data_IF_774873696453
#
_entry.id   IF_774873696453
#
_cell.length_a   1.000
_cell.length_b   1.000
_cell.length_c   1.000
_cell.angle_alpha   90.00
_cell.angle_beta   90.00
_cell.angle_gamma   90.00
#
_symmetry.space_group_name_H-M   'P 1'
#
loop_
_entity.id
_entity.type
_entity.pdbx_description
1 polymer ?
#
# COMPACT_ATOMS: atom_id res chain seq x y z
N UNK A 1 11.24 -14.10 -42.01
CA UNK A 1 11.79 -13.33 -43.26
C UNK A 1 12.47 -13.95 -43.68
N UNK A 2 13.34 -15.16 -42.97
CA UNK A 2 15.13 -16.10 -43.49
C UNK A 2 14.30 -17.21 -44.32
N UNK A 3 13.15 -17.74 -43.22
CA UNK A 3 12.26 -19.08 -44.37
C UNK A 3 11.71 -18.35 -45.58
N UNK A 4 11.06 -17.59 -45.53
CA UNK A 4 10.62 -16.96 -46.92
C UNK A 4 11.52 -16.71 -47.99
N UNK A 5 12.93 -16.30 -47.48
CA UNK A 5 13.70 -15.99 -48.71
C UNK A 5 14.43 -17.21 -49.20
N UNK A 6 14.51 -18.25 -47.85
CA UNK A 6 14.92 -19.62 -48.38
C UNK A 6 14.32 -20.59 -49.36
N UNK A 7 12.60 -20.39 -48.97
CA UNK A 7 11.87 -21.27 -49.92
C UNK A 7 11.57 -19.86 -51.52
N UNK A 8 12.16 -19.12 -51.10
CA UNK A 8 11.96 -17.86 -52.99
C UNK A 8 13.60 -18.43 -53.55
N UNK A 9 14.16 -18.45 -52.63
CA UNK A 9 15.87 -19.39 -53.63
C UNK A 9 15.06 -20.31 -53.71
N UNK A 10 14.61 -21.60 -53.25
CA UNK A 10 14.76 -22.87 -53.36
C UNK A 10 13.61 -23.03 -54.59
N UNK A 11 12.61 -22.47 -54.77
CA UNK A 11 11.58 -22.38 -55.43
C UNK A 11 11.64 -21.47 -57.10
N UNK A 12 13.21 -20.54 -57.52
CA UNK A 12 13.61 -20.13 -58.01
C UNK A 12 14.31 -21.31 -58.02
N UNK A 13 15.72 -21.78 -58.09
CA UNK A 13 16.28 -23.17 -58.76
C UNK A 13 16.10 -24.05 -58.70
N UNK A 14 15.03 -24.39 -57.95
CA UNK A 14 13.68 -26.00 -58.41
C UNK A 14 13.06 -25.54 -59.90
N UNK A 15 12.36 -24.53 -59.93
CA UNK A 15 11.19 -24.26 -60.80
C UNK A 15 10.23 -24.83 -60.04
N UNK A 16 9.78 -25.37 -58.60
CA UNK A 16 8.70 -25.74 -58.29
C UNK A 16 7.26 -24.82 -58.00
N UNK A 17 6.76 -24.99 -58.44
CA UNK A 17 5.14 -24.58 -58.20
C UNK A 17 4.58 -24.91 -56.82
N UNK A 18 4.83 -26.15 -56.61
CA UNK A 18 4.49 -26.19 -55.03
C UNK A 18 4.98 -25.71 -53.88
N UNK A 19 6.49 -24.94 -54.30
CA UNK A 19 7.68 -24.17 -53.45
C UNK A 19 6.83 -22.70 -53.53
N UNK A 20 5.99 -22.69 -54.10
CA UNK A 20 5.77 -21.20 -54.70
C UNK A 20 4.33 -21.16 -53.75
N UNK A 21 3.56 -21.86 -54.05
CA UNK A 21 2.26 -22.19 -53.05
C UNK A 21 2.42 -21.61 -52.00
N UNK A 22 3.33 -22.75 -51.63
CA UNK A 22 3.81 -22.95 -50.17
C UNK A 22 4.03 -21.20 -49.62
N UNK A 23 5.36 -20.59 -50.28
CA UNK A 23 5.63 -19.35 -49.86
C UNK A 23 4.86 -18.50 -49.67
N UNK A 24 3.41 -18.29 -50.80
CA UNK A 24 2.71 -17.59 -50.88
C UNK A 24 1.72 -17.66 -49.65
N UNK A 25 1.37 -18.69 -49.30
CA UNK A 25 -0.04 -19.02 -48.12
C UNK A 25 1.17 -18.84 -47.31
N UNK A 26 2.33 -18.95 -46.67
CA UNK A 26 2.92 -18.41 -45.58
C UNK A 26 3.06 -17.24 -45.56
N UNK A 27 3.10 -16.39 -46.77
CA UNK A 27 3.46 -15.46 -46.60
C UNK A 27 1.90 -14.49 -46.43
N UNK A 28 0.59 -14.77 -47.01
CA UNK A 28 -0.22 -13.90 -46.76
C UNK A 28 -0.98 -14.29 -45.66
N UNK A 29 -0.71 -15.30 -44.73
CA UNK A 29 -1.02 -15.74 -43.20
C UNK A 29 -0.59 -14.64 -42.75
N UNK A 30 1.25 -14.46 -42.85
CA UNK A 30 1.89 -13.78 -42.21
C UNK A 30 1.72 -12.05 -42.29
N UNK A 31 1.19 -11.47 -43.50
CA UNK A 31 0.68 -10.51 -44.04
C UNK A 31 -0.78 -10.28 -43.14
N UNK A 32 -1.43 -10.98 -43.38
CA UNK A 32 -3.14 -10.81 -42.29
C UNK A 32 -3.00 -10.57 -40.99
N UNK A 33 -1.73 -11.51 -40.33
CA UNK A 33 -1.13 -11.15 -38.92
C UNK A 33 -0.71 -9.94 -38.30
N UNK A 34 -0.61 -8.63 -39.59
CA UNK A 34 -0.22 -7.85 -39.08
C UNK A 34 -1.01 -7.16 -38.19
N UNK A 35 -2.50 -6.96 -38.85
CA UNK A 35 -2.88 -5.96 -39.29
C UNK A 35 -4.08 -7.04 -37.72
N UNK A 36 -4.28 -8.03 -37.60
CA UNK A 36 -4.49 -8.60 -36.31
C UNK A 36 -4.13 -8.21 -35.01
N UNK A 37 -2.55 -8.05 -34.91
CA UNK A 37 -2.31 -8.03 -34.14
C UNK A 37 -1.90 -6.72 -33.50
N UNK A 38 -1.50 -5.80 -34.21
CA UNK A 38 -1.88 -4.50 -34.23
C UNK A 38 -3.33 -4.17 -33.44
N UNK A 39 -4.66 -4.51 -34.32
CA UNK A 39 -5.86 -4.16 -33.74
C UNK A 39 -6.41 -4.78 -32.68
N UNK A 40 -5.82 -6.15 -31.77
CA UNK A 40 -5.63 -6.47 -31.11
C UNK A 40 -5.58 -5.79 -29.40
N UNK A 41 -4.73 -4.72 -29.58
CA UNK A 41 -4.52 -3.98 -28.34
C UNK A 41 -5.70 -2.75 -29.06
N UNK A 42 -5.95 -2.18 -29.62
CA UNK A 42 -6.78 -1.28 -30.48
C UNK A 42 -7.97 -1.28 -29.26
N UNK A 43 -8.66 -0.07 -28.57
CA UNK A 43 -9.82 0.49 -27.49
C UNK A 43 -10.17 -0.55 -26.45
N UNK A 44 -8.21 -1.08 -25.81
CA UNK A 44 -8.23 -1.37 -24.82
C UNK A 44 -7.43 -0.07 -23.84
N UNK A 45 -8.31 0.47 -22.96
CA UNK A 45 -8.11 1.49 -21.78
C UNK A 45 -7.61 0.33 -20.26
N UNK A 46 -6.74 1.12 -19.70
CA UNK A 46 -6.58 0.75 -18.26
C UNK A 46 -6.66 1.89 -17.40
N UNK A 47 -7.13 0.69 -16.28
CA UNK A 47 -7.55 1.72 -14.99
C UNK A 47 -6.66 1.02 -13.42
N UNK A 48 -5.84 1.80 -12.94
CA UNK A 48 -5.57 1.64 -12.04
C UNK A 48 -6.53 1.37 -10.85
N UNK A 49 -6.78 0.33 -10.38
CA UNK A 49 -8.22 -0.07 -8.89
C UNK A 49 -7.74 0.62 -7.61
N UNK A 50 -6.36 0.30 -7.17
CA UNK A 50 -5.48 -0.01 -5.97
C UNK A 50 -4.06 -0.14 -5.54
N UNK A 51 -3.34 0.44 -5.39
CA UNK A 51 -1.97 -0.05 -4.81
C UNK A 51 -1.98 -0.59 -3.04
N UNK A 52 -1.83 -1.53 -3.06
CA UNK A 52 -1.63 -1.73 -1.40
C UNK A 52 -0.23 -1.13 -0.88
N UNK A 53 -0.14 -0.64 0.23
CA UNK A 53 1.07 -0.69 0.86
C UNK A 53 1.93 -1.68 1.27
N UNK A 54 3.09 -1.87 1.22
CA UNK A 54 3.85 -2.68 1.09
C UNK A 54 4.93 -2.51 2.01
N UNK A 55 5.87 -2.84 3.02
CA UNK A 55 7.32 -2.18 3.70
C UNK A 55 8.03 -2.65 2.75
N UNK A 56 9.27 -1.77 2.49
CA UNK A 56 10.63 -1.76 2.27
C UNK A 56 10.92 -3.52 1.87
N UNK A 57 11.29 -3.53 1.02
CA UNK A 57 11.76 -5.11 0.47
C UNK A 57 10.89 -6.35 0.39
N UNK A 58 9.39 -6.12 0.51
CA UNK A 58 8.45 -6.74 0.33
C UNK A 58 7.96 -6.82 -1.23
N UNK A 59 6.61 -7.55 -1.42
CA UNK A 59 6.32 -7.27 -2.84
C UNK A 59 5.15 -6.58 -2.47
N UNK A 60 5.35 -5.85 -3.63
CA UNK A 60 3.81 -4.42 -3.87
C UNK A 60 2.88 -5.02 -4.82
N UNK A 61 1.86 -5.38 -4.35
CA UNK A 61 0.36 -5.72 -5.31
C UNK A 61 -0.28 -4.38 -5.86
N UNK A 62 0.13 -4.22 -7.37
CA UNK A 62 -0.93 -2.91 -7.94
C UNK A 62 -2.15 -3.72 -8.95
N UNK A 63 -3.32 -3.69 -8.48
CA UNK A 63 -4.80 -4.09 -9.09
C UNK A 63 -5.01 -2.86 -10.24
N UNK A 64 -4.77 -3.69 -11.25
CA UNK A 64 -5.24 -2.92 -12.52
C UNK A 64 -6.37 -3.68 -13.62
N UNK A 65 -7.61 -2.78 -13.84
CA UNK A 65 -8.82 -2.94 -14.26
C UNK A 65 -8.25 -2.82 -16.28
N UNK A 66 -7.89 -3.91 -17.05
CA UNK A 66 -7.72 -3.79 -18.17
C UNK A 66 -9.13 -4.00 -18.89
N UNK A 67 -9.32 -2.33 -19.93
CA UNK A 67 -11.68 -2.54 -20.34
C UNK A 67 -11.18 -2.41 -21.41
N UNK A 68 -12.28 -3.37 -22.32
CA UNK A 68 -12.10 -3.52 -24.08
C UNK A 68 -13.52 -2.85 -24.47
N UNK A 69 -13.26 -1.84 -24.81
CA UNK A 69 -14.35 -0.88 -24.93
C UNK A 69 -14.26 -0.61 -26.67
N UNK A 70 -14.06 -2.20 -27.43
CA UNK A 70 -14.31 -2.54 -28.56
C UNK A 70 -15.02 -3.74 -28.79
N UNK A 71 -16.10 -3.88 -30.06
CA UNK A 71 -16.89 -4.79 -30.47
C UNK A 71 -16.50 -6.17 -30.61
N UNK A 72 -14.76 -6.64 -30.15
CA UNK A 72 -14.39 -7.49 -30.83
C UNK A 72 -13.30 -8.17 -29.66
N UNK A 73 -13.37 -9.22 -28.91
CA UNK A 73 -12.53 -10.04 -28.08
C UNK A 73 -11.16 -9.67 -28.04
N UNK A 74 -10.87 -9.30 -27.36
CA UNK A 74 -9.25 -9.50 -26.91
C UNK A 74 -8.37 -10.99 -26.75
N UNK A 75 -7.25 -11.32 -27.19
CA UNK A 75 -6.43 -12.28 -26.54
C UNK A 75 -5.24 -11.91 -26.98
N UNK A 76 -4.69 -13.00 -25.68
CA UNK A 76 -3.47 -13.06 -25.21
C UNK A 76 -2.51 -11.72 -24.87
N UNK A 77 -3.53 -11.10 -24.22
CA UNK A 77 -2.92 -9.42 -23.59
C UNK A 77 -2.43 -9.72 -22.63
N UNK A 78 -0.66 -9.16 -22.18
CA UNK A 78 0.41 -9.63 -21.12
C UNK A 78 0.00 -7.26 -20.75
N UNK A 79 -0.23 -7.32 -19.29
CA UNK A 79 0.15 -6.35 -18.75
C UNK A 79 1.64 -6.14 -18.24
N UNK A 80 2.41 -5.36 -18.13
CA UNK A 80 3.29 -4.91 -17.61
C UNK A 80 3.86 -3.46 -17.30
N UNK A 81 5.28 -3.14 -16.65
CA UNK A 81 5.80 -2.08 -16.55
C UNK A 81 6.41 -1.58 -18.22
N UNK A 82 6.34 0.00 -18.07
CA UNK A 82 7.14 0.34 -19.06
C UNK A 82 8.48 0.65 -19.02
N UNK A 83 8.75 0.62 -17.62
CA UNK A 83 10.00 1.21 -17.07
C UNK A 83 11.32 0.21 -16.80
N UNK A 84 10.81 -0.50 -17.33
CA UNK A 84 12.00 -1.82 -16.92
C UNK A 84 11.27 -2.49 -15.95
N UNK A 85 10.65 -2.33 -14.59
CA UNK A 85 10.30 -2.53 -13.40
C UNK A 85 9.96 -3.76 -13.89
N UNK A 86 10.48 -5.03 -13.18
CA UNK A 86 10.00 -6.27 -13.12
C UNK A 86 8.45 -6.53 -12.73
N UNK A 87 7.70 -7.01 -13.28
CA UNK A 87 6.27 -7.64 -13.33
C UNK A 87 5.61 -7.42 -14.23
N UNK A 88 4.79 -9.08 -14.74
CA UNK A 88 3.83 -8.83 -15.70
C UNK A 88 2.77 -9.77 -15.30
N UNK A 89 1.61 -9.67 -15.81
CA UNK A 89 0.72 -10.35 -15.70
C UNK A 89 -0.03 -10.61 -17.33
N UNK A 90 -0.55 -12.08 -17.02
CA UNK A 90 -1.13 -12.28 -18.42
C UNK A 90 -2.42 -12.62 -18.33
N UNK A 91 -3.42 -12.06 -19.45
CA UNK A 91 -5.20 -12.32 -19.27
C UNK A 91 -5.34 -13.42 -21.09
N UNK A 92 -5.55 -14.59 -21.18
CA UNK A 92 -6.39 -15.37 -22.16
C UNK A 92 -6.96 -14.42 -23.03
N UNK A 93 -8.11 -13.75 -22.56
CA UNK A 93 -9.27 -13.27 -22.70
C UNK A 93 -10.18 -11.89 -22.45
N UNK A 94 -10.29 -11.10 -22.88
CA UNK A 94 -11.27 -10.30 -22.47
C UNK A 94 -12.11 -9.69 -23.46
N UNK A 95 -13.18 -10.28 -23.18
CA UNK A 95 -14.56 -10.11 -24.27
C UNK A 95 -15.21 -8.57 -24.33
N UNK A 96 -15.67 -8.03 -26.06
CA UNK A 96 -15.85 -7.07 -25.90
C UNK A 96 -16.90 -6.64 -25.17
N UNK A 97 -16.65 -5.37 -24.75
CA UNK A 97 -17.84 -4.51 -23.61
C UNK A 97 -17.39 -4.80 -22.35
N UNK A 98 -16.40 -5.46 -21.94
CA UNK A 98 -15.99 -6.32 -20.54
C UNK A 98 -14.65 -5.75 -20.08
N UNK A 99 -14.11 -6.15 -19.05
CA UNK A 99 -12.83 -5.83 -17.88
C UNK A 99 -12.48 -7.05 -17.62
N UNK A 100 -10.80 -6.92 -17.18
CA UNK A 100 -10.17 -8.03 -16.82
C UNK A 100 -9.55 -7.39 -15.66
N UNK A 101 -9.80 -8.05 -14.16
CA UNK A 101 -8.52 -7.69 -13.52
C UNK A 101 -7.40 -8.39 -13.51
N UNK A 102 -6.24 -7.31 -13.35
CA UNK A 102 -4.91 -8.12 -13.40
C UNK A 102 -4.02 -7.43 -12.40
N UNK A 103 -3.39 -8.35 -11.65
CA UNK A 103 -2.75 -7.99 -10.54
C UNK A 103 -1.20 -8.03 -10.79
N UNK A 104 -0.45 -6.63 -10.64
CA UNK A 104 1.47 -6.99 -10.84
C UNK A 104 2.06 -6.69 -9.81
N UNK A 105 2.79 -7.80 -9.73
CA UNK A 105 3.34 -7.68 -8.23
C UNK A 105 5.02 -7.01 -8.72
N UNK A 106 5.70 -6.77 -7.79
CA UNK A 106 6.95 -6.24 -8.29
C UNK A 106 7.88 -5.95 -7.08
N UNK A 107 8.76 -5.74 -6.61
CA UNK A 107 9.52 -5.61 -5.29
C UNK A 107 9.18 -4.04 -4.84
N UNK A 108 9.04 -3.89 -3.51
CA UNK A 108 9.21 -2.72 -3.09
C UNK A 108 10.44 -1.78 -2.96
N UNK A 109 10.80 -0.82 -3.05
CA UNK A 109 11.52 -0.14 -3.65
C UNK A 109 12.29 0.43 -1.97
N UNK A 110 12.93 1.05 -1.34
CA UNK A 110 13.29 1.51 -0.59
C UNK A 110 12.05 2.69 0.30
N UNK A 111 12.17 2.82 1.20
CA UNK A 111 10.38 3.55 2.29
C UNK A 111 10.66 4.93 1.29
N UNK A 112 9.54 5.35 1.23
CA UNK A 112 9.09 6.95 0.34
C UNK A 112 7.79 7.05 -0.49
N UNK A 113 7.65 8.21 -1.05
CA UNK A 113 6.58 7.95 -1.44
C UNK A 113 6.95 7.77 -3.27
N UNK A 114 6.76 6.76 -4.12
CA UNK A 114 6.95 6.60 -5.15
C UNK A 114 5.56 6.62 -6.43
N UNK A 115 6.15 6.31 -7.67
CA UNK A 115 5.41 6.69 -8.52
C UNK A 115 5.28 5.82 -9.84
N UNK A 116 4.00 4.69 -10.32
CA UNK A 116 4.04 4.16 -11.58
C UNK A 116 3.36 5.47 -12.61
N UNK A 117 4.80 5.04 -13.61
CA UNK A 117 4.02 6.56 -14.52
C UNK A 117 3.54 5.79 -15.67
N UNK A 118 3.91 4.55 -16.08
CA UNK A 118 2.94 3.69 -17.31
C UNK A 118 3.34 2.48 -16.81
N UNK A 119 2.10 1.69 -17.57
CA UNK A 119 1.95 0.45 -17.77
C UNK A 119 1.74 0.07 -19.56
N UNK A 120 2.13 -0.97 -19.72
CA UNK A 120 2.20 -1.73 -21.32
C UNK A 120 1.45 -3.02 -21.12
N UNK A 121 0.94 -2.58 -22.17
CA UNK A 121 0.02 -4.01 -22.93
C UNK A 121 1.15 -4.44 -23.49
N UNK A 122 0.88 -5.66 -23.85
CA UNK A 122 1.54 -6.18 -25.22
C UNK A 122 0.77 -7.22 -25.37
N UNK A 123 0.69 -7.69 -26.83
CA UNK A 123 0.26 -9.16 -27.70
C UNK A 123 1.28 -9.41 -28.68
N UNK A 124 1.13 -10.98 -28.48
CA UNK A 124 1.43 -11.00 -29.86
C UNK A 124 0.73 -12.18 -30.56
N UNK A 125 -0.98 -12.05 -29.79
CA UNK A 125 -1.86 -12.78 -31.11
C UNK A 125 -1.82 -12.33 -32.48
N UNK A 126 -2.54 -13.20 -33.27
CA UNK A 126 -2.79 -14.45 -32.87
C UNK A 126 -1.45 -15.68 -33.45
N UNK A 127 -0.39 -15.19 -33.92
CA UNK A 127 0.26 -16.69 -34.57
C UNK A 127 1.83 -15.83 -33.60
N UNK A 128 2.13 -15.03 -32.74
CA UNK A 128 3.34 -15.31 -32.33
C UNK A 128 4.65 -14.36 -32.85
N UNK A 129 4.28 -14.39 -33.98
CA UNK A 129 4.94 -14.09 -34.66
C UNK A 129 5.92 -11.94 -34.91
N UNK A 130 5.26 -11.36 -34.36
CA UNK A 130 4.99 -9.91 -34.15
C UNK A 130 4.59 -9.57 -32.38
N UNK A 131 5.16 -8.81 -31.98
CA UNK A 131 4.45 -7.83 -30.54
C UNK A 131 3.97 -6.61 -30.82
N UNK A 132 2.60 -6.50 -31.05
CA UNK A 132 2.14 -4.94 -30.86
C UNK A 132 2.50 -4.76 -29.08
N UNK A 133 2.56 -3.65 -28.79
CA UNK A 133 3.17 -2.94 -27.80
C UNK A 133 2.22 -1.30 -27.46
N UNK A 134 1.25 -1.43 -26.70
CA UNK A 134 0.72 0.11 -26.19
C UNK A 134 1.36 0.51 -25.12
N UNK A 135 1.62 1.97 -24.78
CA UNK A 135 1.53 2.29 -23.45
C UNK A 135 0.88 3.33 -22.73
N UNK A 136 0.14 2.90 -21.65
CA UNK A 136 -0.93 3.96 -20.81
C UNK A 136 0.29 4.81 -19.91
N UNK A 137 -0.37 6.21 -19.61
CA UNK A 137 0.10 6.78 -18.57
C UNK A 137 -0.93 6.75 -17.80
N UNK A 138 -0.78 6.51 -16.58
CA UNK A 138 -1.06 5.56 -15.72
C UNK A 138 -0.95 6.78 -13.94
N UNK A 139 0.04 7.58 -13.91
CA UNK A 139 0.81 8.20 -12.38
C UNK A 139 -0.16 7.73 -11.03
N UNK A 140 0.47 7.14 -11.09
CA UNK A 140 -0.22 6.19 -10.02
C UNK A 140 1.10 6.50 -8.23
N UNK A 141 0.64 7.18 -7.94
CA UNK A 141 1.24 7.37 -6.26
C UNK A 141 1.09 6.35 -5.39
N UNK A 142 1.93 5.89 -4.79
CA UNK A 142 2.37 4.93 -3.69
C UNK A 142 3.17 5.08 -2.46
N UNK A 143 3.00 4.23 -1.59
CA UNK A 143 4.02 4.57 -0.24
C UNK A 143 4.11 3.16 0.04
N UNK A 144 5.76 3.49 0.60
CA UNK A 144 6.62 2.29 0.70
C UNK A 144 7.16 2.31 2.42
N UNK A 145 6.63 1.38 3.31
CA UNK A 145 6.89 1.53 4.58
C UNK A 145 8.34 1.67 4.99
N UNK A 146 8.89 1.69 5.67
CA UNK A 146 10.13 1.53 6.70
C UNK A 146 10.05 0.14 6.99
N UNK A 147 11.44 -1.10 6.45
CA UNK A 147 11.05 -2.19 6.69
C UNK A 147 11.13 -2.31 8.03
N UNK A 148 10.36 -3.55 8.81
CA UNK A 148 10.34 -3.15 10.42
C UNK A 148 11.48 -4.20 10.37
N UNK A 149 12.00 -3.24 11.56
CA UNK A 149 13.47 -4.48 11.90
C UNK A 149 13.84 -3.85 13.58
N UNK A 150 15.01 -4.58 14.69
CA UNK A 150 15.01 -3.81 16.03
C UNK A 150 14.83 -5.03 16.83
N UNK A 151 14.24 -4.36 18.00
CA UNK A 151 14.02 -5.19 19.53
C UNK A 151 12.04 -5.77 18.95
N UNK A 152 11.63 -6.41 18.96
CA UNK A 152 9.88 -6.36 19.22
C UNK A 152 9.48 -6.22 20.52
N UNK A 153 10.27 -6.15 22.00
CA UNK A 153 10.09 -5.69 22.85
C UNK A 153 9.69 -4.15 22.99
N UNK A 154 7.81 -4.04 23.24
CA UNK A 154 7.27 -2.71 23.26
C UNK A 154 7.72 -2.14 24.56
N UNK A 155 8.42 -0.94 24.23
CA UNK A 155 8.43 0.38 25.62
C UNK A 155 7.20 0.23 25.87
N UNK A 156 7.46 0.18 27.94
CA UNK A 156 6.69 0.24 29.43
C UNK A 156 6.49 1.91 29.09
N UNK A 157 6.35 2.78 28.27
CA UNK A 157 6.42 3.99 28.82
C UNK A 157 4.81 4.36 28.47
N UNK A 158 4.26 4.66 30.10
CA UNK A 158 2.85 5.21 29.54
C UNK A 158 2.94 6.39 28.80
N UNK A 159 2.04 6.65 27.82
CA UNK A 159 1.82 7.96 27.13
C UNK A 159 1.45 9.12 27.68
N UNK A 160 2.74 10.12 28.01
CA UNK A 160 2.43 10.86 28.79
C UNK A 160 2.23 12.28 27.64
N UNK A 161 1.23 12.34 26.83
CA UNK A 161 0.76 13.25 25.26
C UNK A 161 -0.17 14.56 26.48
N UNK A 162 -0.20 14.36 27.53
CA UNK A 162 -0.54 15.16 28.12
C UNK A 162 -0.03 16.93 28.47
N UNK A 163 0.47 17.62 28.14
CA UNK A 163 0.32 19.10 27.57
C UNK A 163 -0.30 20.09 27.68
N UNK A 164 -1.42 19.91 27.42
CA UNK A 164 -1.98 21.04 26.79
C UNK A 164 -3.79 20.21 27.04
N UNK A 165 -4.26 19.89 27.73
CA UNK A 165 -5.40 19.36 27.93
C UNK A 165 -6.22 20.40 29.03
N UNK A 166 -6.92 21.22 29.17
CA UNK A 166 -7.44 22.16 30.53
C UNK A 166 -8.52 20.86 31.06
N UNK A 167 -7.65 21.14 32.92
CA UNK A 167 -8.17 20.25 33.81
C UNK A 167 -9.65 20.20 34.18
N UNK A 168 -10.14 19.83 32.76
CA UNK A 168 -11.72 20.30 32.87
C UNK A 168 -12.73 18.69 32.05
N UNK A 169 -12.05 17.55 31.92
CA UNK A 169 -12.60 16.55 32.37
C UNK A 169 -12.41 15.03 33.19
N UNK A 170 -13.00 15.84 34.40
CA UNK A 170 -12.68 15.06 35.82
C UNK A 170 -14.08 13.93 35.47
N UNK A 171 -13.36 12.44 34.40
CA UNK A 171 -14.24 11.50 34.49
C UNK A 171 -14.31 10.48 35.47
N UNK A 172 -15.56 9.95 35.21
CA UNK A 172 -15.87 8.59 36.30
C UNK A 172 -14.97 7.26 36.01
N UNK A 173 -13.61 7.76 36.30
CA UNK A 173 -12.54 6.66 36.47
C UNK A 173 -12.78 6.14 38.14
N UNK A 174 -12.26 4.91 38.11
CA UNK A 174 -12.13 4.05 39.27
C UNK A 174 -10.74 4.13 40.24
N UNK A 175 -9.62 4.69 39.40
CA UNK A 175 -8.25 4.77 40.27
C UNK A 175 -8.34 6.34 41.10
N UNK A 176 -8.08 5.87 42.24
CA UNK A 176 -8.16 7.46 43.39
C UNK A 176 -6.91 7.83 43.18
N UNK A 177 -7.28 9.74 42.82
CA UNK A 177 -5.81 10.57 42.68
C UNK A 177 -5.61 11.11 43.36
N UNK A 178 -6.50 11.13 44.52
CA UNK A 178 -6.56 12.28 45.65
C UNK A 178 -7.25 12.69 46.49
N UNK A 179 -7.36 13.40 47.28
CA UNK A 179 -8.64 14.27 47.60
C UNK A 179 -7.85 15.79 47.54
N UNK A 180 -9.73 16.85 47.04
CA UNK A 180 -9.21 18.36 47.50
C UNK A 180 -10.43 18.79 48.27
N UNK A 181 -10.43 20.06 48.59
CA UNK A 181 -11.14 20.66 49.29
C UNK A 181 -12.40 20.82 48.18
N UNK A 182 -13.67 20.42 49.27
CA UNK A 182 -15.09 20.53 48.24
C UNK A 182 -15.22 21.79 47.52
N UNK A 183 -15.72 22.37 46.80
CA UNK A 183 -16.90 23.16 46.23
C UNK A 183 -17.92 23.11 45.84
N UNK A 184 -18.60 24.14 46.52
CA UNK A 184 -19.83 23.79 46.59
C UNK A 184 -20.76 24.02 45.42
N UNK A 185 -21.52 23.07 44.78
CA UNK A 185 -21.75 23.09 43.32
C UNK A 185 -21.23 21.74 42.90
N UNK A 186 -20.58 20.90 43.48
CA UNK A 186 -20.03 19.77 42.53
C UNK A 186 -20.65 18.75 43.54
N UNK A 187 -20.95 17.76 42.75
CA UNK A 187 -21.68 16.05 42.90
C UNK A 187 -21.29 15.93 44.41
N UNK A 188 -22.07 15.31 45.29
CA UNK A 188 -22.39 15.08 46.31
C UNK A 188 -21.37 13.44 46.71
N UNK A 189 -21.92 12.96 45.36
CA UNK A 189 -21.51 11.56 45.46
C UNK A 189 -19.85 11.00 45.76
N UNK A 190 -18.70 12.28 45.30
CA UNK A 190 -17.54 11.83 45.65
C UNK A 190 -17.00 12.83 46.47
N UNK A 191 -18.08 13.20 47.68
CA UNK A 191 -17.53 13.25 48.90
C UNK A 191 -16.41 12.65 49.78
N UNK A 192 -15.67 12.35 50.28
CA UNK A 192 -15.03 11.52 51.55
C UNK A 192 -15.92 11.84 52.93
N UNK A 193 -16.87 11.14 52.80
CA UNK A 193 -17.33 11.05 53.94
C UNK A 193 -17.01 10.29 55.30
N UNK A 194 -16.15 9.54 54.98
CA UNK A 194 -15.62 8.96 55.89
C UNK A 194 -14.14 9.97 56.97
N UNK A 195 -13.84 10.83 55.50
CA UNK A 195 -12.73 12.15 56.50
C UNK A 195 -14.12 13.12 57.21
N UNK A 196 -15.20 13.77 56.48
CA UNK A 196 -15.99 14.39 57.25
C UNK A 196 -16.13 14.05 59.18
N UNK A 197 -16.54 12.40 58.68
CA UNK A 197 -16.89 11.77 60.39
C UNK A 197 -15.65 11.50 61.20
N UNK A 198 -14.59 12.09 60.59
CA UNK A 198 -13.55 12.48 61.70
C UNK A 198 -13.53 13.59 62.11
N UNK A 199 -14.02 15.03 61.67
CA UNK A 199 -13.87 16.16 61.69
C UNK A 199 -13.30 17.22 60.61
N UNK A 200 -13.09 16.26 59.93
CA UNK A 200 -12.30 17.08 58.57
C UNK A 200 -13.08 17.96 57.96
N UNK A 201 -12.56 19.37 57.32
CA UNK A 201 -13.22 19.50 56.05
C UNK A 201 -13.99 18.65 55.11
N UNK A 202 -14.85 19.36 54.80
CA UNK A 202 -15.52 18.58 53.50
C UNK A 202 -14.29 18.43 52.33
N UNK A 203 -13.73 17.34 51.96
CA UNK A 203 -13.15 16.91 51.01
C UNK A 203 -13.97 15.81 49.69
N UNK A 204 -13.42 16.54 48.53
CA UNK A 204 -14.19 15.64 46.83
C UNK A 204 -12.87 14.49 46.61
N UNK A 205 -13.18 13.05 46.63
CA UNK A 205 -11.97 12.12 45.78
C UNK A 205 -12.10 12.59 44.42
N UNK A 206 -10.77 12.97 43.90
CA UNK A 206 -10.76 12.69 43.00
C UNK A 206 -10.35 11.42 42.42
N UNK A 207 -10.59 11.28 40.66
CA UNK A 207 -10.73 10.02 40.84
C UNK A 207 -10.18 10.14 38.90
N UNK A 208 -8.95 9.61 38.47
CA UNK A 208 -8.15 9.44 37.70
C UNK A 208 -9.03 8.51 36.55
N UNK A 209 -9.35 8.63 35.45
CA UNK A 209 -9.83 7.66 34.38
C UNK A 209 -8.32 7.38 33.95
N UNK A 210 -7.50 6.86 34.28
CA UNK A 210 -6.14 6.11 33.43
C UNK A 210 -7.02 5.56 32.31
N UNK A 211 -7.27 5.99 31.38
CA UNK A 211 -7.58 5.72 30.38
C UNK A 211 -6.21 5.43 29.14
N UNK A 212 -5.38 5.78 30.35
CA UNK A 212 -4.09 5.49 29.49
C UNK A 212 -2.93 4.76 29.88
N UNK A 213 -3.22 4.11 30.88
CA UNK A 213 -2.59 3.05 31.90
C UNK A 213 -1.96 1.83 31.10
N UNK A 214 -2.57 1.68 29.40
CA UNK A 214 -2.35 0.90 28.91
C UNK A 214 -1.54 1.33 27.57
N UNK A 215 -1.63 2.69 27.28
CA UNK A 215 -1.23 2.97 26.05
C UNK A 215 0.17 3.36 26.01
N UNK A 216 0.59 3.05 24.72
CA UNK A 216 2.01 3.27 24.45
C UNK A 216 2.57 4.91 23.67
N UNK A 217 3.67 4.98 24.09
CA UNK A 217 4.21 6.18 23.25
C UNK A 217 5.66 6.31 22.75
N UNK A 218 5.50 5.67 21.36
CA UNK A 218 6.92 5.74 20.41
C UNK A 218 7.37 7.34 20.04
N UNK A 219 8.69 7.53 21.03
CA UNK A 219 9.29 8.81 20.55
C UNK A 219 10.98 8.43 19.55
N UNK A 220 10.35 8.98 18.66
CA UNK A 220 11.70 9.00 17.61
C UNK A 220 13.34 9.32 18.60
N UNK A 221 13.11 10.15 19.37
CA UNK A 221 14.30 10.82 20.26
C UNK A 221 14.85 9.68 21.35
N UNK A 222 13.69 8.81 21.19
CA UNK A 222 14.52 7.76 22.70
C UNK A 222 14.38 7.20 22.43
N UNK A 223 14.59 6.57 20.99
CA UNK A 223 14.72 5.27 20.33
C UNK A 223 16.45 5.37 20.14
N UNK A 224 16.97 4.10 20.96
CA UNK A 224 18.39 4.07 20.99
C UNK A 224 19.38 3.57 19.82
N UNK A 225 19.39 4.47 18.94
CA UNK A 225 20.06 4.17 17.11
C UNK A 225 20.44 5.80 17.15
N UNK A 226 21.53 5.78 16.60
CA UNK A 226 22.14 7.15 15.75
C UNK A 226 21.84 7.28 14.29
N UNK A 227 21.69 6.14 13.80
CA UNK A 227 21.19 6.42 12.43
C UNK A 227 19.75 6.11 12.30
N UNK A 228 18.99 7.28 11.58
CA UNK A 228 17.52 7.82 10.99
C UNK A 228 16.91 6.30 10.63
N UNK A 229 17.68 5.63 9.61
CA UNK A 229 16.82 4.12 8.93
C UNK A 229 16.48 3.52 10.37
N UNK A 230 16.97 2.95 10.91
CA UNK A 230 17.26 1.90 11.89
C UNK A 230 16.15 3.03 13.13
N UNK A 231 16.18 4.04 13.43
CA UNK A 231 14.88 4.69 14.11
C UNK A 231 14.03 4.47 13.68
N UNK A 232 13.54 4.87 12.37
CA UNK A 232 12.53 4.28 11.80
C UNK A 232 11.55 3.05 11.61
N UNK A 233 12.66 2.00 11.30
CA UNK A 233 12.55 0.75 11.40
C UNK A 233 12.09 -0.37 12.87
N UNK A 234 12.63 0.48 13.36
CA UNK A 234 12.17 -0.11 14.98
C UNK A 234 11.12 0.66 15.59
N UNK A 235 10.42 2.02 15.47
CA UNK A 235 9.27 2.66 15.13
C UNK A 235 8.03 1.59 14.56
N UNK A 236 8.51 1.47 13.50
CA UNK A 236 7.63 0.65 12.34
C UNK A 236 7.37 -0.81 12.91
N UNK A 237 8.48 -1.32 13.60
CA UNK A 237 7.99 -2.89 14.10
C UNK A 237 7.29 -2.57 15.17
N UNK A 238 7.84 -1.84 16.11
CA UNK A 238 6.58 -0.63 17.47
C UNK A 238 5.43 -0.45 16.97
N UNK A 239 5.26 0.12 15.81
CA UNK A 239 3.91 0.06 15.15
C UNK A 239 3.27 -1.27 15.62
N UNK A 240 3.73 -2.03 14.44
CA UNK A 240 3.09 -3.20 14.33
C UNK A 240 3.32 -4.25 15.42
N UNK A 241 4.05 -4.12 16.31
CA UNK A 241 3.82 -5.08 17.73
C UNK A 241 2.62 -4.91 18.39
N UNK A 242 2.44 -3.20 18.37
CA UNK A 242 1.44 -2.50 19.20
C UNK A 242 0.02 -3.20 18.81
N UNK A 243 0.30 -2.50 17.24
CA UNK A 243 -1.22 -3.01 16.48
C UNK A 243 -1.99 -4.89 17.13
N UNK A 244 -0.55 -5.64 16.78
CA UNK A 244 -0.66 -7.02 17.10
C UNK A 244 -1.48 -7.11 18.28
N UNK A 245 -0.87 -6.57 19.69
CA UNK A 245 -1.57 -6.49 21.06
C UNK A 245 -2.10 -6.01 20.99
N UNK A 246 -3.24 -4.99 20.11
CA UNK A 246 -4.49 -4.50 20.47
C UNK A 246 -4.28 -3.15 21.14
N UNK A 247 -2.95 -2.83 21.58
CA UNK A 247 -2.90 -1.73 22.33
C UNK A 247 -2.78 -0.47 21.48
N UNK A 248 -3.22 0.59 22.63
CA UNK A 248 -3.23 1.90 21.87
C UNK A 248 -1.44 2.68 22.11
N UNK A 249 -1.25 3.08 21.02
CA UNK A 249 -0.62 3.92 20.70
C UNK A 249 -0.73 5.08 20.32
N UNK A 250 1.06 6.18 20.71
CA UNK A 250 0.86 7.40 20.39
C UNK A 250 2.92 7.28 19.31
N UNK A 251 2.74 8.05 18.03
CA UNK A 251 3.75 8.55 17.68
C UNK A 251 4.26 9.88 17.99
N UNK A 252 5.61 10.05 18.15
CA UNK A 252 6.04 11.30 17.92
C UNK A 252 7.57 11.61 17.32
N UNK A 253 7.22 12.02 16.59
CA UNK A 253 8.61 12.90 15.81
C UNK A 253 9.17 14.01 15.92
N UNK A 254 10.38 14.68 15.28
CA UNK A 254 10.71 15.94 15.38
C UNK A 254 9.49 16.99 15.21
N UNK A 255 9.10 16.91 13.94
CA UNK A 255 8.35 17.56 13.39
C UNK A 255 6.55 17.35 13.20
N UNK A 256 6.17 16.33 13.98
CA UNK A 256 4.89 15.62 13.90
C UNK A 256 4.56 14.34 15.01
N UNK A 257 3.15 14.77 15.34
CA UNK A 257 2.81 14.35 16.44
C UNK A 257 1.75 13.68 16.46
N UNK A 258 1.39 12.16 16.27
CA UNK A 258 -0.08 11.72 16.26
C UNK A 258 -0.43 11.09 17.48
N UNK A 259 -1.33 11.52 17.66
CA UNK A 259 -2.46 11.01 19.33
C UNK A 259 -2.78 9.54 19.67
N UNK A 260 -2.52 9.29 20.35
CA UNK A 260 -2.75 8.03 20.92
C UNK A 260 -4.08 7.80 20.41
N UNK A 261 -4.63 6.03 19.44
CA UNK A 261 -5.12 5.76 19.40
C UNK A 261 -5.25 4.20 18.82
N UNK A 262 -5.87 3.36 18.06
CA UNK A 262 -5.37 1.82 17.78
C UNK A 262 -6.33 1.93 16.59
N UNK A 263 -6.23 1.03 15.31
CA UNK A 263 -7.23 0.53 14.30
C UNK A 263 -6.13 1.10 13.34
N UNK A 264 -6.83 0.16 11.99
CA UNK A 264 -6.32 0.08 10.59
C UNK A 264 -5.95 1.32 10.01
N UNK A 265 -6.66 2.43 10.21
CA UNK A 265 -6.45 4.14 9.93
C UNK A 265 -5.57 4.67 10.27
N UNK A 266 -5.45 4.45 11.80
CA UNK A 266 -4.23 4.74 12.48
C UNK A 266 -3.42 4.28 12.63
N UNK A 267 -3.03 2.80 12.22
CA UNK A 267 -1.71 2.32 11.90
C UNK A 267 -1.19 2.38 10.50
N UNK A 268 -1.97 2.48 9.59
CA UNK A 268 -1.63 3.21 8.44
C UNK A 268 -0.87 4.53 8.29
N UNK A 269 -2.07 5.37 9.08
CA UNK A 269 -1.25 6.94 9.30
C UNK A 269 0.07 7.30 10.00
N UNK A 270 0.41 6.55 11.09
CA UNK A 270 1.80 6.39 11.43
C UNK A 270 2.99 5.62 10.57
N UNK A 271 2.42 4.52 10.00
CA UNK A 271 3.56 4.15 8.99
C UNK A 271 3.55 5.07 7.53
N UNK A 272 2.86 5.60 7.01
CA UNK A 272 2.95 6.45 6.39
C UNK A 272 3.83 7.86 6.31
N UNK A 273 3.28 8.20 7.83
CA UNK A 273 4.68 9.09 8.25
C UNK A 273 5.82 9.01 8.54
N UNK A 274 6.16 7.65 9.20
CA UNK A 274 7.32 6.69 9.26
C UNK A 274 8.05 6.93 7.33
N UNK A 275 7.30 6.57 6.59
CA UNK A 275 7.69 6.66 5.25
C UNK A 275 7.95 7.75 4.75
N UNK A 276 7.45 8.82 4.65
CA UNK A 276 7.77 10.36 4.29
C UNK A 276 8.27 11.19 5.51
N UNK A 277 9.07 10.66 6.53
CA UNK A 277 10.30 11.13 7.26
C UNK A 277 11.42 11.58 6.80
N UNK A 278 11.87 12.97 6.18
CA UNK A 278 13.24 13.16 5.66
C UNK A 278 14.35 13.28 7.18
#
# INVERSE_FOLDING_TARGET
VFVLAAMWYAGSTQNSAAVYLLLFALASVFLVSIPHTLLNLAGLTVKVESVKPAFAGQEISLSVEVINDSRATRRGIVLGFSDGMEGSERTDQIPAGDGARLTLRFPAPKRGEHRVEKLRLTSSYPLGFLDARKSHVVSQRYVVYPAPAGDPTLPMQPAHFSQNRPQSELGEGDDFAGVRAYVAGESQRHIDWKAVARGQSFMTKQFTTDANSGSLSFDFAKVPFNDTEKKLSQLALWVIEAERAQRPYGLRLPDTMIPVSLGEQHFHRCLGVLALFR
#
